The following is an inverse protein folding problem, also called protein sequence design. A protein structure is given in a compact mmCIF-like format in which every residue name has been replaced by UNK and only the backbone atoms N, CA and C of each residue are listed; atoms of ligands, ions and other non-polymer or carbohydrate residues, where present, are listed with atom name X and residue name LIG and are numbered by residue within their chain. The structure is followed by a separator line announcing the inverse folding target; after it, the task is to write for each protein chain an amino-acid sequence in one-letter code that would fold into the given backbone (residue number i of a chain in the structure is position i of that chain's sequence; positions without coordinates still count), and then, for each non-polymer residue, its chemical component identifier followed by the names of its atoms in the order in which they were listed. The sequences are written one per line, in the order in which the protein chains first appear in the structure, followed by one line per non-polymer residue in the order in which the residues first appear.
data_IF_054271030442
#
_entry.id   IF_054271030442
#
_cell.length_a   1.000
_cell.length_b   1.000
_cell.length_c   1.000
_cell.angle_alpha   90.00
_cell.angle_beta   90.00
_cell.angle_gamma   90.00
#
_symmetry.space_group_name_H-M   'P 1'
#
loop_
_entity.id
_entity.type
_entity.pdbx_description
1 polymer ?
#
# COMPACT_ATOMS: atom_id res chain seq x y z
N UNK A 1 -72.25 -15.20 17.66
CA UNK A 1 -70.89 -15.74 17.93
C UNK A 1 -69.67 -14.56 17.17
N UNK A 2 -69.79 -13.52 17.86
CA UNK A 2 -68.71 -13.19 17.75
C UNK A 2 -67.34 -13.55 17.78
N UNK A 3 -66.27 -13.46 16.96
CA UNK A 3 -64.83 -13.50 17.84
C UNK A 3 -63.95 -12.40 17.99
N UNK A 4 -63.60 -13.51 19.57
CA UNK A 4 -63.06 -12.80 20.91
C UNK A 4 -61.61 -11.81 20.02
N UNK A 5 -61.46 -10.68 20.16
CA UNK A 5 -60.41 -9.87 19.58
C UNK A 5 -58.34 -10.74 20.46
N UNK A 6 -57.92 -10.79 19.53
CA UNK A 6 -56.56 -11.42 19.66
C UNK A 6 -55.79 -10.42 20.33
N UNK A 7 -55.51 -10.25 22.20
CA UNK A 7 -55.10 -9.21 22.46
C UNK A 7 -53.22 -8.81 21.81
N UNK A 8 -53.45 -7.81 21.03
CA UNK A 8 -52.11 -6.57 20.37
C UNK A 8 -50.84 -7.21 21.40
N UNK A 9 -51.06 -7.23 22.09
CA UNK A 9 -49.90 -6.97 23.02
C UNK A 9 -48.93 -8.88 22.78
N UNK A 10 -50.06 -9.88 22.80
CA UNK A 10 -49.80 -10.72 22.61
C UNK A 10 -48.09 -11.06 20.89
N UNK A 11 -48.88 -10.18 20.32
CA UNK A 11 -48.11 -10.16 19.10
C UNK A 11 -46.43 -9.50 19.38
N UNK A 12 -47.00 -8.56 20.15
CA UNK A 12 -45.76 -7.68 20.44
C UNK A 12 -44.97 -8.42 21.66
N UNK A 13 -45.33 -9.02 22.46
CA UNK A 13 -44.49 -9.86 22.92
C UNK A 13 -43.92 -11.58 22.10
N UNK A 14 -44.54 -12.03 21.19
CA UNK A 14 -43.73 -12.53 20.25
C UNK A 14 -42.78 -12.09 19.10
N UNK A 15 -42.77 -10.83 18.95
CA UNK A 15 -41.75 -10.13 18.47
C UNK A 15 -40.82 -10.07 18.82
N UNK A 16 -41.06 -9.63 20.04
CA UNK A 16 -39.90 -8.76 21.12
C UNK A 16 -38.87 -10.19 21.48
N UNK A 17 -39.80 -11.35 21.75
CA UNK A 17 -39.13 -12.54 22.04
C UNK A 17 -38.51 -13.24 20.79
N UNK A 18 -38.78 -12.90 19.48
CA UNK A 18 -37.99 -13.45 18.39
C UNK A 18 -36.46 -12.43 17.95
N UNK A 19 -36.89 -11.60 18.29
CA UNK A 19 -35.52 -10.08 18.16
C UNK A 19 -34.92 -10.62 19.10
N UNK A 20 -34.99 -10.65 20.52
CA UNK A 20 -33.88 -11.19 21.63
C UNK A 20 -33.49 -12.59 20.92
N UNK A 21 -34.18 -13.40 20.63
CA UNK A 21 -33.64 -15.04 20.21
C UNK A 21 -32.40 -14.65 18.78
N UNK A 22 -32.80 -13.75 18.15
CA UNK A 22 -32.17 -13.43 17.14
C UNK A 22 -30.98 -12.36 17.21
N UNK A 23 -31.05 -12.05 18.38
CA UNK A 23 -29.65 -10.89 18.57
C UNK A 23 -28.90 -12.00 19.79
N UNK A 24 -29.20 -13.58 20.20
CA UNK A 24 -28.11 -14.16 21.03
C UNK A 24 -27.60 -14.97 19.93
N UNK A 25 -27.77 -15.47 18.40
CA UNK A 25 -27.37 -15.77 17.42
C UNK A 25 -25.97 -15.09 17.00
N UNK A 26 -25.22 -14.48 17.51
CA UNK A 26 -23.88 -13.74 17.22
C UNK A 26 -23.11 -15.14 16.92
N UNK A 27 -22.44 -15.05 15.86
CA UNK A 27 -21.69 -15.95 15.87
C UNK A 27 -19.97 -15.77 16.47
N UNK A 28 -19.92 -16.21 17.70
CA UNK A 28 -18.47 -15.92 18.25
C UNK A 28 -17.49 -16.54 17.06
N UNK A 29 -16.80 -15.40 16.78
CA UNK A 29 -15.45 -15.85 15.67
C UNK A 29 -14.67 -16.63 17.08
N UNK A 30 -14.56 -17.77 17.12
CA UNK A 30 -13.12 -17.98 18.20
C UNK A 30 -11.69 -17.11 17.58
N UNK A 31 -11.11 -16.77 18.06
CA UNK A 31 -10.39 -15.96 17.82
C UNK A 31 -8.79 -16.77 18.16
N UNK A 32 -8.51 -17.59 16.73
CA UNK A 32 -7.94 -18.60 16.63
C UNK A 32 -6.27 -17.93 17.38
N UNK A 33 -6.02 -19.02 18.20
CA UNK A 33 -4.92 -19.05 18.34
C UNK A 33 -3.90 -18.37 17.96
N UNK A 34 -3.18 -17.39 18.32
CA UNK A 34 -1.93 -16.40 17.57
C UNK A 34 -1.17 -17.57 18.21
N UNK A 35 -0.81 -18.48 16.94
CA UNK A 35 0.40 -19.12 17.34
C UNK A 35 1.81 -18.06 16.96
N UNK A 36 2.10 -18.01 18.20
CA UNK A 36 3.50 -17.43 18.49
C UNK A 36 4.23 -16.82 17.44
N UNK A 37 4.27 -15.58 17.02
CA UNK A 37 5.07 -15.14 15.39
C UNK A 37 6.51 -16.07 15.70
N UNK A 38 6.48 -17.04 14.96
CA UNK A 38 8.09 -17.37 14.84
C UNK A 38 8.46 -16.43 14.31
N UNK A 39 9.89 -15.94 14.83
CA UNK A 39 10.61 -14.52 14.91
C UNK A 39 10.50 -14.71 12.95
N UNK A 40 10.40 -13.74 12.39
CA UNK A 40 9.99 -13.99 11.00
C UNK A 40 11.77 -14.19 10.72
N UNK A 41 12.09 -14.86 10.16
CA UNK A 41 13.81 -14.78 9.67
C UNK A 41 14.24 -13.89 8.60
N UNK A 42 14.55 -12.63 8.92
CA UNK A 42 14.73 -11.41 8.30
C UNK A 42 15.16 -12.22 6.90
N UNK A 43 14.06 -11.34 5.47
CA UNK A 43 14.25 -11.74 4.22
C UNK A 43 16.13 -11.78 3.79
N UNK A 44 16.49 -13.32 3.76
CA UNK A 44 17.83 -13.35 3.12
C UNK A 44 18.19 -12.28 2.15
N UNK A 45 19.45 -11.43 2.00
CA UNK A 45 19.77 -10.26 1.19
C UNK A 45 19.94 -10.95 -0.44
N UNK A 46 19.59 -10.89 -1.68
CA UNK A 46 19.55 -11.12 -2.95
C UNK A 46 21.58 -11.21 -3.33
N UNK A 47 21.77 -12.54 -3.56
CA UNK A 47 23.20 -12.90 -3.73
C UNK A 47 23.64 -13.74 -4.75
N UNK A 48 24.85 -13.26 -6.15
CA UNK A 48 25.27 -14.37 -6.14
C UNK A 48 26.95 -14.73 -6.01
N UNK A 49 26.98 -15.93 -5.88
CA UNK A 49 28.53 -16.76 -5.66
C UNK A 49 29.25 -17.51 -7.23
N UNK A 50 30.27 -16.98 -8.00
CA UNK A 50 30.61 -17.42 -8.28
C UNK A 50 32.23 -17.72 -8.27
N UNK A 51 32.86 -18.79 -9.42
CA UNK A 51 34.66 -19.25 -9.19
C UNK A 51 35.15 -19.44 -10.51
N UNK A 52 36.13 -18.91 -10.09
CA UNK A 52 37.15 -20.02 -11.42
C UNK A 52 38.37 -20.98 -10.60
N UNK A 53 39.30 -21.34 -11.46
CA UNK A 53 40.55 -21.50 -10.60
C UNK A 53 41.18 -20.72 -10.12
N UNK A 54 41.08 -19.21 -10.38
CA UNK A 54 42.25 -18.36 -9.68
C UNK A 54 41.15 -18.11 -8.66
N UNK A 55 39.88 -17.57 -8.82
CA UNK A 55 39.28 -16.51 -7.73
C UNK A 55 37.66 -16.90 -7.57
N UNK A 56 37.64 -16.51 -6.53
CA UNK A 56 35.81 -16.82 -6.16
C UNK A 56 35.55 -15.08 -5.61
N UNK A 57 34.01 -14.76 -6.41
CA UNK A 57 33.53 -13.70 -6.05
C UNK A 57 32.00 -14.21 -5.72
N UNK A 58 31.84 -13.29 -4.29
CA UNK A 58 30.75 -13.02 -3.28
C UNK A 58 29.78 -11.96 -3.87
N UNK A 59 28.44 -11.61 -4.91
CA UNK A 59 28.45 -10.43 -4.18
C UNK A 59 26.90 -10.66 -3.92
N UNK A 60 26.81 -9.75 -2.34
CA UNK A 60 25.72 -9.40 -2.11
C UNK A 60 24.98 -8.23 -2.18
N UNK A 61 24.02 -7.77 -2.03
CA UNK A 61 22.70 -6.99 -2.78
C UNK A 61 22.19 -5.96 -1.06
N UNK A 62 23.10 -4.79 -1.12
CA UNK A 62 23.13 -4.23 0.27
C UNK A 62 21.83 -2.96 0.32
N UNK A 63 21.75 -2.43 -0.93
CA UNK A 63 20.66 -1.64 -1.42
C UNK A 63 19.63 -1.79 -2.31
N UNK A 64 18.75 -1.49 -3.03
CA UNK A 64 18.34 -1.63 -4.11
C UNK A 64 19.77 -1.33 -5.74
N UNK A 65 19.88 -0.34 -5.29
CA UNK A 65 21.06 0.20 -6.12
C UNK A 65 22.48 0.09 -5.86
N UNK A 66 22.67 -0.64 -5.01
CA UNK A 66 24.42 -1.00 -4.39
C UNK A 66 23.95 -2.53 -4.01
N UNK A 67 25.78 -3.05 -4.61
CA UNK A 67 26.19 -4.21 -4.28
C UNK A 67 27.85 -4.21 -3.52
N UNK A 68 28.16 -5.01 -2.57
CA UNK A 68 28.35 -5.09 -1.82
C UNK A 68 29.45 -7.10 -2.31
N UNK A 69 30.72 -6.76 -2.53
CA UNK A 69 31.62 -7.69 -3.80
C UNK A 69 32.64 -7.89 -2.15
N UNK A 70 33.24 -8.97 -2.49
CA UNK A 70 33.80 -10.14 -1.56
C UNK A 70 34.92 -10.63 -3.01
N UNK A 71 36.04 -10.21 -3.18
CA UNK A 71 36.86 -11.14 -3.99
C UNK A 71 38.16 -12.10 -3.06
N UNK A 72 38.17 -12.98 -3.62
CA UNK A 72 38.96 -14.07 -2.84
C UNK A 72 39.81 -14.66 -4.07
N UNK A 73 40.66 -15.54 -3.32
CA UNK A 73 41.71 -16.46 -4.04
C UNK A 73 40.79 -17.94 -3.92
N UNK A 74 40.45 -18.70 -4.96
CA UNK A 74 39.77 -19.70 -5.06
C UNK A 74 40.68 -20.31 -4.31
N UNK A 75 42.33 -20.62 -4.30
CA UNK A 75 43.26 -21.64 -3.55
C UNK A 75 43.55 -21.07 -2.00
N UNK A 76 42.82 -21.52 -0.67
CA UNK A 76 43.10 -20.93 0.13
C UNK A 76 42.34 -20.02 0.65
N UNK A 77 41.34 -19.06 0.56
CA UNK A 77 40.37 -18.31 0.52
C UNK A 77 41.03 -16.97 1.15
N UNK A 78 41.93 -16.41 0.49
CA UNK A 78 42.58 -15.70 0.75
C UNK A 78 41.93 -14.38 -0.20
N UNK A 79 41.94 -13.09 0.79
CA UNK A 79 41.46 -11.97 0.23
C UNK A 79 42.29 -11.11 -0.70
N UNK A 80 41.75 -10.55 -1.87
CA UNK A 80 42.68 -10.00 -3.05
C UNK A 80 42.39 -8.95 -3.10
N UNK A 81 42.81 -7.52 -2.35
CA UNK A 81 42.65 -6.76 -2.05
C UNK A 81 43.40 -5.29 -3.61
N UNK A 82 44.24 -5.84 -4.31
CA UNK A 82 45.25 -4.98 -5.36
C UNK A 82 44.44 -5.14 -6.88
N UNK A 83 43.21 -6.11 -6.77
CA UNK A 83 42.57 -6.34 -8.06
C UNK A 83 41.85 -4.73 -8.62
N UNK A 84 41.66 -4.62 -9.92
CA UNK A 84 40.66 -3.77 -10.13
C UNK A 84 39.72 -4.46 -10.63
N UNK A 85 38.50 -4.43 -10.18
CA UNK A 85 36.88 -5.24 -10.69
C UNK A 85 35.97 -3.98 -11.44
N UNK A 86 35.55 -4.61 -12.35
CA UNK A 86 34.87 -4.32 -13.32
C UNK A 86 33.64 -4.87 -13.60
N UNK A 87 32.64 -3.90 -13.14
CA UNK A 87 30.67 -5.33 -13.31
C UNK A 87 30.21 -5.00 -14.70
N UNK A 88 30.11 -5.61 -15.44
CA UNK A 88 29.15 -5.42 -16.85
C UNK A 88 27.38 -6.03 -15.97
N UNK A 89 26.52 -4.92 -16.12
CA UNK A 89 25.20 -5.46 -15.82
C UNK A 89 24.21 -4.99 -17.37
N UNK A 90 24.03 -5.59 -18.19
CA UNK A 90 23.42 -5.80 -19.52
C UNK A 90 24.48 -5.24 -20.18
N UNK A 91 24.42 -3.84 -20.81
CA UNK A 91 25.57 -3.37 -21.69
C UNK A 91 26.30 -2.42 -21.29
N UNK A 92 26.15 -2.06 -19.83
CA UNK A 92 26.95 -0.98 -19.34
C UNK A 92 28.00 -1.80 -18.44
N UNK A 93 28.92 -1.22 -18.17
CA UNK A 93 30.15 -1.55 -17.47
C UNK A 93 30.26 -0.40 -16.32
N UNK A 94 30.33 -1.08 -15.31
CA UNK A 94 30.56 -0.14 -14.37
C UNK A 94 31.76 -0.79 -13.19
N UNK A 95 32.67 0.39 -12.56
CA UNK A 95 34.03 -0.16 -11.74
C UNK A 95 33.00 -0.17 -10.39
N UNK A 96 33.82 -1.47 -9.55
CA UNK A 96 33.51 -1.38 -8.56
C UNK A 96 34.41 -0.06 -7.44
N UNK A 97 34.40 0.09 -6.65
CA UNK A 97 35.17 0.94 -5.69
C UNK A 97 35.82 0.11 -4.77
N UNK A 98 36.81 0.55 -4.53
CA UNK A 98 37.67 -0.85 -3.54
C UNK A 98 37.40 0.24 -1.81
N UNK A 99 37.08 -0.68 -1.14
CA UNK A 99 36.92 -0.17 0.29
C UNK A 99 37.76 -0.36 1.70
N UNK A 100 38.06 0.39 2.32
CA UNK A 100 39.19 0.33 3.35
C UNK A 100 39.03 -1.17 4.36
N UNK A 101 37.60 -2.09 4.00
CA UNK A 101 37.63 -3.54 4.81
C UNK A 101 37.94 -4.14 3.72
N UNK A 102 38.82 -3.98 2.66
CA UNK A 102 39.02 -5.18 1.52
C UNK A 102 37.94 -5.56 0.62
N UNK A 103 36.52 -5.17 0.55
CA UNK A 103 35.83 -5.20 0.28
C UNK A 103 35.66 -4.41 -0.99
N UNK A 104 34.60 -4.56 -2.25
CA UNK A 104 34.78 -3.56 -3.12
C UNK A 104 32.92 -2.83 -3.12
N UNK A 105 32.54 -1.94 -3.17
CA UNK A 105 31.51 -1.17 -3.35
C UNK A 105 31.05 -0.59 -4.47
N UNK A 106 29.86 -1.81 -5.32
CA UNK A 106 29.30 -1.07 -6.66
C UNK A 106 28.03 0.05 -6.72
N UNK A 107 28.01 0.77 -6.98
CA UNK A 107 26.75 1.59 -7.08
C UNK A 107 26.26 1.62 -8.60
N UNK A 108 24.93 1.40 -8.52
CA UNK A 108 24.63 1.66 -10.48
C UNK A 108 22.65 1.20 -10.26
N UNK A 109 22.23 2.69 -11.04
CA UNK A 109 20.32 2.08 -11.04
C UNK A 109 20.08 1.35 -11.83
N UNK A 110 20.96 0.31 -12.70
CA UNK A 110 20.79 -1.22 -13.23
C UNK A 110 20.28 -1.65 -11.75
N UNK A 111 21.40 -2.01 -10.87
CA UNK A 111 20.67 -3.51 -9.90
C UNK A 111 19.39 -2.84 -9.49
N UNK A 112 18.93 -1.95 -9.85
CA UNK A 112 17.30 -0.98 -9.32
C UNK A 112 16.46 -1.86 -9.65
N UNK A 113 16.75 -2.50 -10.76
CA UNK A 113 14.90 -3.38 -11.98
C UNK A 113 14.47 -4.27 -11.07
N UNK A 114 13.44 -4.14 -11.00
CA UNK A 114 12.87 -5.24 -10.14
C UNK A 114 11.93 -6.46 -10.81
N UNK A 115 11.72 -7.44 -10.61
CA UNK A 115 10.79 -8.40 -11.19
C UNK A 115 12.05 -9.16 -12.11
N UNK A 116 13.28 -8.74 -12.34
CA UNK A 116 14.19 -9.62 -13.22
C UNK A 116 14.61 -9.97 -12.80
N UNK A 117 16.17 -11.15 -12.49
CA UNK A 117 17.29 -11.51 -12.17
C UNK A 117 17.91 -10.38 -13.06
N UNK A 118 19.40 -10.05 -12.63
CA UNK A 118 20.46 -9.58 -13.56
C UNK A 118 21.70 -10.45 -13.60
N UNK A 119 21.82 -10.53 -14.99
CA UNK A 119 22.86 -10.77 -15.13
C UNK A 119 24.17 -10.29 -15.01
N UNK A 120 25.35 -10.65 -14.45
CA UNK A 120 26.34 -9.65 -14.05
C UNK A 120 27.68 -10.08 -15.29
N UNK A 121 29.04 -9.57 -15.72
CA UNK A 121 29.60 -10.39 -15.46
C UNK A 121 30.67 -9.58 -15.28
N UNK A 122 31.60 -10.10 -14.09
CA UNK A 122 32.76 -9.63 -13.09
C UNK A 122 34.11 -9.69 -13.89
N UNK A 123 34.45 -8.68 -14.66
CA UNK A 123 36.40 -8.77 -14.88
C UNK A 123 36.90 -8.54 -13.84
N UNK A 124 37.95 -9.13 -13.57
CA UNK A 124 38.82 -9.18 -12.48
C UNK A 124 40.32 -8.37 -13.18
N UNK A 125 40.59 -7.33 -12.87
CA UNK A 125 41.76 -6.72 -13.78
C UNK A 125 43.31 -6.77 -12.90
N UNK A 126 44.00 -7.53 -13.11
CA UNK A 126 45.40 -7.10 -12.25
C UNK A 126 45.57 -7.54 -11.25
N UNK A 127 44.63 -9.01 -10.86
CA UNK A 127 45.10 -9.39 -9.69
C UNK A 127 46.52 -10.78 -9.84
N UNK A 128 46.63 -10.83 -8.62
CA UNK A 128 47.66 -11.23 -8.06
C UNK A 128 47.95 -12.69 -8.85
N UNK A 129 46.65 -13.31 -9.17
CA UNK A 129 46.61 -15.10 -10.16
C UNK A 129 46.61 -14.61 -12.04
N UNK A 130 46.66 -13.33 -11.92
CA UNK A 130 46.12 -12.70 -13.36
C UNK A 130 44.61 -12.35 -13.56
N UNK A 131 44.72 -12.32 -14.40
CA UNK A 131 43.00 -11.74 -15.16
C UNK A 131 42.07 -12.48 -15.73
N UNK A 132 40.89 -12.46 -14.89
CA UNK A 132 40.12 -13.40 -15.35
C UNK A 132 37.87 -12.47 -15.57
N UNK A 133 37.54 -13.36 -15.96
CA UNK A 133 36.31 -12.90 -16.21
C UNK A 133 35.27 -14.54 -15.63
N UNK A 134 34.10 -13.63 -14.95
CA UNK A 134 33.68 -14.33 -14.14
C UNK A 134 32.10 -14.04 -14.46
N UNK A 135 30.83 -14.69 -15.21
CA UNK A 135 29.59 -14.34 -14.74
C UNK A 135 28.84 -15.35 -13.59
N UNK A 136 27.57 -14.25 -13.79
CA UNK A 136 26.68 -15.03 -12.57
C UNK A 136 25.73 -13.55 -12.46
N UNK A 137 24.11 -14.83 -12.26
CA UNK A 137 23.31 -14.29 -11.60
C UNK A 137 22.59 -14.06 -10.63
N UNK A 138 22.45 -12.45 -10.52
CA UNK A 138 21.89 -12.33 -9.20
C UNK A 138 20.62 -12.03 -9.47
N UNK A 139 19.72 -12.61 -7.96
CA UNK A 139 18.46 -12.72 -7.99
C UNK A 139 17.20 -11.51 -8.49
N UNK A 140 16.35 -11.58 -8.97
CA UNK A 140 15.34 -10.10 -8.52
C UNK A 140 15.39 -9.45 -7.41
N UNK A 141 14.84 -8.04 -7.48
CA UNK A 141 14.07 -7.75 -6.48
C UNK A 141 12.47 -8.22 -6.39
N UNK A 142 11.66 -8.57 -5.40
CA UNK A 142 10.45 -8.40 -5.90
C UNK A 142 10.10 -7.58 -6.72
N UNK A 143 9.05 -7.60 -7.29
CA UNK A 143 8.10 -6.44 -8.24
C UNK A 143 7.52 -6.01 -7.08
N UNK A 144 7.24 -4.48 -7.07
CA UNK A 144 5.84 -4.06 -6.30
C UNK A 144 4.87 -4.48 -6.61
N UNK A 145 3.98 -4.59 -5.36
CA UNK A 145 2.60 -5.20 -5.73
C UNK A 145 2.25 -4.08 -6.14
N UNK A 146 1.39 -4.40 -6.94
CA UNK A 146 0.30 -3.46 -7.55
C UNK A 146 -0.73 -3.24 -6.82
N UNK A 147 -0.92 -3.85 -5.79
CA UNK A 147 -2.01 -3.77 -4.49
C UNK A 147 -1.63 -3.16 -3.51
N UNK A 148 -0.05 -2.37 -3.25
CA UNK A 148 0.39 -1.59 -2.12
C UNK A 148 0.87 -0.19 -2.82
N UNK A 149 0.11 -0.18 -3.63
CA UNK A 149 -0.28 1.54 -4.29
C UNK A 149 -0.61 2.39 -2.89
N UNK A 150 -0.72 3.73 -2.96
CA UNK A 150 -1.30 4.77 -2.27
C UNK A 150 -2.72 5.05 -2.27
N UNK A 151 -3.27 3.79 -2.96
CA UNK A 151 -4.79 3.70 -2.81
C UNK A 151 -5.23 2.59 -2.09
N UNK A 152 -5.30 3.26 -0.72
CA UNK A 152 -6.09 2.65 -0.04
C UNK A 152 -7.33 2.50 -0.22
N UNK A 153 -7.91 1.03 -0.60
CA UNK A 153 -9.08 0.68 -1.01
C UNK A 153 -9.94 0.95 0.05
N UNK A 154 -11.10 1.62 -0.23
CA UNK A 154 -11.88 2.49 -0.21
C UNK A 154 -12.57 1.83 1.11
N UNK A 155 -12.94 0.76 0.40
CA UNK A 155 -13.84 -0.62 0.82
C UNK A 155 -13.19 -1.15 1.85
N UNK A 156 -11.68 -1.61 2.04
CA UNK A 156 -11.19 -2.32 2.81
C UNK A 156 -10.78 -1.49 4.05
N UNK A 157 -10.62 -0.24 3.78
CA UNK A 157 -10.79 0.77 4.83
C UNK A 157 -12.03 0.67 6.07
N UNK A 158 -12.89 0.66 4.88
CA UNK A 158 -14.35 0.99 5.54
C UNK A 158 -14.70 -0.37 6.08
N UNK A 159 -14.28 -1.45 5.78
CA UNK A 159 -14.48 -2.72 6.69
C UNK A 159 -13.46 -2.76 7.91
N UNK A 160 -12.56 -2.26 8.14
CA UNK A 160 -11.59 -2.33 8.81
C UNK A 160 -11.95 -1.18 10.19
N UNK A 161 -12.35 -0.01 9.38
CA UNK A 161 -13.08 0.60 10.21
C UNK A 161 -14.36 0.21 11.20
N UNK A 162 -15.18 -0.14 10.40
CA UNK A 162 -15.99 -0.56 10.66
C UNK A 162 -16.31 -2.29 11.99
N UNK A 163 -14.87 -2.92 11.41
CA UNK A 163 -14.61 -4.17 12.27
C UNK A 163 -14.03 -3.51 13.47
N UNK A 164 -13.62 -2.68 13.82
CA UNK A 164 -12.84 -1.85 15.06
C UNK A 164 -14.03 -1.08 15.95
N UNK A 165 -14.92 -1.02 15.17
CA UNK A 165 -16.31 -0.77 15.90
C UNK A 165 -17.85 -1.14 15.97
N UNK A 166 -17.55 -2.89 15.86
CA UNK A 166 -18.72 -3.89 16.26
C UNK A 166 -20.27 -3.27 16.97
N UNK A 167 -20.27 -2.00 17.97
CA UNK A 167 -21.28 -1.56 18.06
C UNK A 167 -21.97 -0.56 17.24
N UNK A 168 -21.67 -0.21 16.11
CA UNK A 168 -22.16 0.31 15.32
C UNK A 168 -22.90 -0.49 14.30
N UNK A 169 -22.65 -1.53 13.61
CA UNK A 169 -23.03 -2.50 13.46
C UNK A 169 -24.53 -3.07 14.57
N UNK A 170 -24.31 -3.71 15.73
CA UNK A 170 -24.99 -3.78 16.35
C UNK A 170 -26.19 -2.69 16.81
N UNK A 171 -25.39 -1.73 17.40
CA UNK A 171 -26.82 -0.33 17.40
C UNK A 171 -27.80 -0.04 16.27
N UNK A 172 -26.87 -0.15 14.38
CA UNK A 172 -27.58 -0.03 13.37
C UNK A 172 -28.58 -0.66 12.89
N UNK A 173 -28.41 -2.32 13.33
CA UNK A 173 -29.11 -3.01 13.51
C UNK A 173 -30.52 -3.07 14.10
N UNK A 174 -30.03 -2.76 15.21
CA UNK A 174 -31.24 -2.67 16.33
C UNK A 174 -32.06 -1.24 16.02
N UNK A 175 -31.79 -0.54 15.81
CA UNK A 175 -32.25 0.93 15.29
C UNK A 175 -33.33 0.73 14.36
N UNK A 176 -32.54 0.09 13.23
CA UNK A 176 -33.13 -0.46 11.80
C UNK A 176 -34.64 -1.07 12.56
N UNK A 177 -34.34 -2.27 13.00
CA UNK A 177 -35.13 -3.24 13.69
C UNK A 177 -36.12 -2.76 14.39
N UNK A 178 -36.24 -1.65 14.71
CA UNK A 178 -37.35 -0.82 15.73
C UNK A 178 -37.91 0.01 14.87
N UNK A 179 -37.17 0.35 13.74
CA UNK A 179 -38.03 1.09 12.83
C UNK A 179 -39.03 0.69 11.64
N UNK A 180 -38.42 -0.32 11.66
CA UNK A 180 -39.11 -1.53 10.90
C UNK A 180 -40.80 -1.70 11.51
N UNK A 181 -39.52 -2.14 12.85
CA UNK A 181 -40.54 -2.98 13.48
C UNK A 181 -41.92 -1.70 14.04
N UNK A 182 -41.83 -0.41 13.99
CA UNK A 182 -42.69 0.64 14.52
C UNK A 182 -43.29 0.71 12.96
N UNK A 183 -43.15 1.03 12.05
CA UNK A 183 -43.70 0.65 10.51
C UNK A 183 -44.98 0.09 10.41
N UNK A 184 -44.40 -1.62 10.72
CA UNK A 184 -44.91 -2.71 10.62
C UNK A 184 -45.91 -2.31 11.50
N UNK A 185 -45.91 -2.29 12.60
CA UNK A 185 -46.85 -1.95 13.51
C UNK A 185 -48.02 -0.59 13.31
N UNK A 186 -47.71 0.10 12.67
CA UNK A 186 -48.39 1.42 12.50
C UNK A 186 -49.48 0.57 11.32
N UNK A 187 -50.73 1.47 11.34
CA UNK A 187 -52.32 0.90 10.58
C UNK A 187 -51.38 0.98 8.84
N UNK A 188 -52.45 0.05 7.99
CA UNK A 188 -51.95 -0.48 6.36
C UNK A 188 -51.92 1.32 6.17
N UNK A 189 -52.67 2.28 6.12
CA UNK A 189 -52.66 3.70 5.73
C UNK A 189 -51.89 4.50 5.67
N UNK A 190 -50.80 4.50 6.99
CA UNK A 190 -50.30 4.79 7.09
C UNK A 190 -48.40 4.64 7.22
N UNK A 191 -48.54 3.20 6.86
CA UNK A 191 -47.09 2.38 6.15
C UNK A 191 -47.22 3.15 5.06
N UNK A 192 -48.63 2.96 3.99
CA UNK A 192 -47.58 3.41 2.44
C UNK A 192 -47.11 5.11 2.78
N UNK A 193 -47.43 5.85 3.82
CA UNK A 193 -46.90 7.35 3.48
C UNK A 193 -45.69 7.38 4.30
N UNK A 194 -45.37 6.12 5.48
CA UNK A 194 -43.72 6.66 5.99
C UNK A 194 -42.77 6.03 5.23
N UNK A 195 -43.30 4.72 4.27
CA UNK A 195 -42.20 4.19 3.04
C UNK A 195 -41.96 5.42 1.91
N UNK A 196 -43.10 6.21 1.69
CA UNK A 196 -42.54 7.27 0.60
C UNK A 196 -41.85 7.93 1.19
N UNK A 197 -42.45 8.54 2.32
CA UNK A 197 -41.10 9.71 3.32
C UNK A 197 -40.12 8.79 3.27
N UNK A 198 -39.66 7.94 3.67
CA UNK A 198 -38.45 7.04 3.81
C UNK A 198 -37.64 7.00 2.47
N UNK A 199 -38.14 6.97 1.34
CA UNK A 199 -37.65 6.93 -0.04
C UNK A 199 -37.48 8.19 -0.21
N UNK A 200 -38.15 9.02 0.09
CA UNK A 200 -38.18 10.23 -0.31
C UNK A 200 -36.54 10.94 0.16
N UNK A 201 -36.41 10.70 1.30
CA UNK A 201 -35.26 11.18 2.07
C UNK A 201 -34.04 10.18 1.59
N UNK A 202 -33.86 8.75 0.97
CA UNK A 202 -32.86 8.34 0.32
C UNK A 202 -32.79 9.06 -0.63
N UNK A 203 -33.80 9.53 -1.50
CA UNK A 203 -33.31 10.28 -2.48
C UNK A 203 -33.06 11.82 -2.89
N UNK A 204 -32.70 11.80 -1.70
CA UNK A 204 -32.83 13.65 -1.10
C UNK A 204 -31.28 13.70 -1.62
N UNK A 205 -31.06 15.03 -2.63
CA UNK A 205 -29.49 15.03 -2.67
C UNK A 205 -28.40 15.75 -1.77
N UNK A 206 -27.56 14.71 -1.24
CA UNK A 206 -26.57 15.51 -0.53
C UNK A 206 -25.77 16.68 -0.57
N UNK A 207 -26.45 17.67 0.04
CA UNK A 207 -26.28 18.80 -0.45
C UNK A 207 -24.76 19.48 -0.94
N UNK A 208 -24.32 19.47 -2.04
CA UNK A 208 -22.85 19.88 -2.19
C UNK A 208 -22.83 21.30 -1.43
N UNK A 209 -22.39 21.89 -0.54
CA UNK A 209 -22.09 23.25 0.09
C UNK A 209 -21.11 23.71 -0.76
N UNK A 210 -21.05 24.33 -2.01
CA UNK A 210 -20.15 24.94 -2.92
C UNK A 210 -20.04 26.02 -1.80
N UNK A 211 -18.69 26.11 -1.12
CA UNK A 211 -17.92 27.71 -0.74
C UNK A 211 -18.30 29.19 -1.62
N UNK A 212 -18.69 29.78 -1.15
CA UNK A 212 -18.92 31.12 -2.00
C UNK A 212 -17.59 31.57 -1.67
N UNK A 213 -17.00 31.51 -3.40
CA UNK A 213 -15.83 32.32 -3.44
C UNK A 213 -15.50 33.99 -3.88
N UNK A 214 -15.35 34.89 -3.37
CA UNK A 214 -15.43 36.20 -4.11
C UNK A 214 -16.00 36.82 -5.11
N UNK A 215 -16.63 38.06 -4.69
CA UNK A 215 -16.87 38.65 -5.90
C UNK A 215 -15.41 39.54 -6.72
N UNK A 216 -15.40 39.80 -7.95
CA UNK A 216 -14.49 40.54 -8.46
C UNK A 216 -15.58 40.99 -10.04
N UNK A 217 -16.02 42.02 -9.83
CA UNK A 217 -16.42 42.79 -10.83
C UNK A 217 -15.65 43.70 -11.59
N UNK A 218 -15.34 42.43 -12.69
CA UNK A 218 -14.85 43.91 -14.31
C UNK A 218 -16.10 44.99 -13.92
N UNK A 219 -15.83 46.05 -14.72
CA UNK A 219 -16.21 46.91 -15.57
C UNK A 219 -15.05 46.79 -16.49
N UNK A 220 -14.81 47.36 -18.22
CA UNK A 220 -14.86 47.15 -19.26
C UNK A 220 -14.52 48.91 -19.35
N UNK A 221 -14.24 49.85 -20.02
CA UNK A 221 -13.16 49.62 -21.46
C UNK A 221 -12.61 50.92 -21.94
N UNK A 222 -11.48 50.86 -22.67
CA UNK A 222 -10.31 52.07 -23.19
C UNK A 222 -10.67 52.94 -23.81
N UNK A 223 -9.74 53.81 -23.64
CA UNK A 223 -9.51 54.86 -24.57
C UNK A 223 -7.92 55.61 -24.19
N UNK A 224 -7.00 55.80 -25.13
CA UNK A 224 -5.62 56.02 -24.40
C UNK A 224 -5.26 57.67 -24.63
N UNK A 225 -4.71 58.16 -24.10
CA UNK A 225 -3.70 59.15 -24.74
C UNK A 225 -1.79 59.52 -23.65
N UNK A 226 -1.24 58.88 -23.91
CA UNK A 226 0.31 59.80 -24.05
C UNK A 226 0.64 60.32 -23.15
N UNK A 227 2.06 60.34 -23.33
CA UNK A 227 3.30 61.17 -22.44
C UNK A 227 3.44 60.59 -21.33
N UNK A 228 4.38 60.30 -20.55
CA UNK A 228 6.06 60.80 -21.18
C UNK A 228 7.40 59.96 -20.25
N UNK A 229 8.25 58.96 -20.93
CA UNK A 229 9.33 58.72 -19.89
C UNK A 229 10.25 59.36 -20.27
N UNK A 230 11.34 59.88 -19.15
CA UNK A 230 12.51 59.01 -19.05
C UNK A 230 12.80 59.40 -17.47
N UNK A 231 14.09 58.80 -17.16
CA UNK A 231 15.31 57.73 -17.24
C UNK A 231 15.32 57.21 -15.82
N UNK A 232 16.35 56.54 -15.74
CA UNK A 232 16.94 55.42 -14.43
C UNK A 232 18.34 56.67 -13.83
N UNK A 233 18.85 56.61 -12.49
CA UNK A 233 19.94 57.55 -12.13
C UNK A 233 20.64 56.19 -11.03
N UNK A 234 21.78 56.18 -11.63
CA UNK A 234 22.38 54.77 -10.61
C UNK A 234 23.23 56.62 -9.55
N UNK A 235 23.86 55.53 -8.62
CA UNK A 235 25.30 55.00 -8.68
C UNK A 235 25.17 53.04 -8.27
#
# INVERSE_FOLDING_TARGET
MSPLPVPRAAACLRALVCVVLLSLAVPVAAHEGRDAAGEAAAPARPRVAVHSELYEIVAVREAPDRLRLWLDRFEGNAPVTEARLEVAIGEETVAAEAEPDGTWRLVSPLLARAGVPLELVFAILGGPEGDDLLSGRLPALPAPDPHEGPFEDPWHAAREWLAHRPWLVAGGGMLAGLAAGLALARPRRRRRVAVAAALALLLAPAGARADAGHDHAEDAAPAGTMLDAPAPHPP
#
